data_IF_489043223826
#
_entry.id   IF_489043223826
#
_cell.length_a   1.000
_cell.length_b   1.000
_cell.length_c   1.000
_cell.angle_alpha   90.00
_cell.angle_beta   90.00
_cell.angle_gamma   90.00
#
_symmetry.space_group_name_H-M   'P 1'
#
loop_
_entity.id
_entity.type
_entity.pdbx_description
1 polymer ?
#
# COMPACT_ATOMS: atom_id res chain seq x y z
N UNK A 1 -20.00 8.43 -21.05
CA UNK A 1 -19.20 8.75 -20.19
C UNK A 1 -19.80 9.22 -18.78
N UNK A 2 -19.22 8.77 -17.58
CA UNK A 2 -19.46 9.55 -16.90
C UNK A 2 -18.94 10.74 -16.34
N UNK A 3 -19.20 12.00 -16.09
CA UNK A 3 -18.39 12.92 -16.22
C UNK A 3 -17.92 13.00 -14.48
N UNK A 4 -16.72 13.25 -14.23
CA UNK A 4 -15.97 13.76 -12.82
C UNK A 4 -15.59 15.06 -12.67
N UNK A 5 -16.43 15.24 -11.40
CA UNK A 5 -15.47 16.80 -10.82
C UNK A 5 -14.36 16.36 -10.33
N UNK A 6 -13.31 17.28 -10.77
CA UNK A 6 -12.00 17.39 -10.36
C UNK A 6 -11.71 16.53 -9.02
N UNK A 7 -12.27 17.00 -7.71
CA UNK A 7 -12.59 16.30 -6.45
C UNK A 7 -12.42 15.32 -6.51
N UNK A 8 -13.18 14.56 -7.62
CA UNK A 8 -13.63 12.99 -7.49
C UNK A 8 -12.31 12.41 -8.43
N UNK A 9 -11.52 13.23 -9.00
CA UNK A 9 -10.43 12.09 -9.88
C UNK A 9 -9.33 12.19 -9.34
N UNK A 10 -8.45 11.21 -9.04
CA UNK A 10 -7.12 10.93 -8.59
C UNK A 10 -5.97 10.06 -9.46
N UNK A 11 -4.93 10.78 -9.52
CA UNK A 11 -4.44 9.79 -10.08
C UNK A 11 -2.99 9.02 -9.36
N UNK A 12 -2.71 7.71 -9.39
CA UNK A 12 -1.96 7.27 -8.56
C UNK A 12 -1.05 5.96 -9.82
N UNK A 13 0.15 6.73 -9.12
CA UNK A 13 1.39 5.99 -9.44
C UNK A 13 1.35 4.70 -8.75
N UNK A 14 1.93 3.92 -9.80
CA UNK A 14 2.50 2.64 -9.37
C UNK A 14 3.92 2.47 -9.83
N UNK A 15 4.74 1.97 -8.47
CA UNK A 15 6.26 1.58 -8.90
C UNK A 15 6.84 0.90 -7.94
N UNK A 16 7.39 0.25 -8.15
CA UNK A 16 8.71 -0.79 -7.41
C UNK A 16 9.35 -1.43 -8.74
N UNK A 17 10.68 -2.55 -8.42
CA UNK A 17 11.16 -3.18 -8.99
C UNK A 17 10.71 -3.75 -10.15
N UNK A 18 11.48 -4.80 -11.36
CA UNK A 18 10.98 -5.25 -12.23
C UNK A 18 10.58 -6.47 -12.06
N UNK A 19 9.53 -7.06 -12.25
CA UNK A 19 8.83 -7.81 -11.92
C UNK A 19 8.14 -8.30 -10.38
N UNK A 20 7.79 -7.06 -9.47
CA UNK A 20 7.68 -7.19 -8.32
C UNK A 20 6.03 -7.62 -8.61
N UNK A 21 5.11 -7.13 -9.46
CA UNK A 21 4.17 -7.38 -10.24
C UNK A 21 3.20 -6.30 -10.06
N UNK A 22 3.65 -5.43 -10.30
CA UNK A 22 3.07 -3.84 -10.40
C UNK A 22 1.96 -4.36 -11.33
N UNK A 23 1.71 -4.26 -12.68
CA UNK A 23 0.77 -4.85 -13.49
C UNK A 23 -0.21 -5.69 -13.52
N UNK A 24 0.05 -6.78 -12.83
CA UNK A 24 -0.98 -7.63 -12.08
C UNK A 24 -1.36 -7.23 -11.03
N UNK A 25 -1.30 -6.27 -10.08
CA UNK A 25 -1.81 -5.22 -9.05
C UNK A 25 -2.95 -4.29 -9.67
N UNK A 26 -2.75 -3.88 -10.73
CA UNK A 26 -3.15 -3.01 -11.13
C UNK A 26 -4.69 -3.71 -12.19
N UNK A 27 -3.84 -4.57 -13.12
CA UNK A 27 -5.06 -5.48 -13.09
C UNK A 27 -6.37 -6.71 -12.61
N UNK A 28 -5.41 -6.66 -11.79
CA UNK A 28 -6.55 -7.34 -10.17
C UNK A 28 -7.47 -6.52 -9.23
N UNK A 29 -6.97 -5.29 -9.30
CA UNK A 29 -7.75 -4.21 -9.00
C UNK A 29 -8.56 -3.34 -9.67
N UNK A 30 -8.38 -3.68 -11.18
CA UNK A 30 -9.15 -3.21 -12.30
C UNK A 30 -10.45 -3.64 -12.34
N UNK A 31 -10.35 -5.01 -12.21
CA UNK A 31 -11.04 -6.52 -12.58
C UNK A 31 -12.08 -6.31 -11.61
N UNK A 32 -11.35 -5.82 -10.12
CA UNK A 32 -12.80 -6.38 -8.93
C UNK A 32 -13.24 -4.39 -8.69
N UNK A 33 -13.03 -3.68 -8.98
CA UNK A 33 -13.37 -2.44 -9.08
C UNK A 33 -14.87 -1.95 -10.29
N UNK A 34 -14.40 -2.79 -11.43
CA UNK A 34 -15.25 -3.06 -12.44
C UNK A 34 -16.02 -3.96 -13.07
N UNK A 35 -16.05 -4.78 -12.06
CA UNK A 35 -17.39 -5.99 -11.75
C UNK A 35 -16.89 -6.99 -12.95
N UNK A 36 -16.26 -7.50 -13.68
CA UNK A 36 -15.86 -8.00 -14.48
C UNK A 36 -15.32 -8.24 -16.03
N UNK A 37 -15.29 -6.73 -15.96
CA UNK A 37 -15.85 -6.04 -17.71
C UNK A 37 -14.26 -5.60 -18.10
N UNK A 38 -13.12 -5.96 -17.54
CA UNK A 38 -11.71 -6.03 -18.23
C UNK A 38 -11.06 -6.97 -19.22
N UNK A 39 -10.88 -6.90 -20.41
CA UNK A 39 -10.01 -7.72 -21.01
C UNK A 39 -8.87 -7.91 -20.11
N UNK A 40 -9.07 -9.32 -19.47
CA UNK A 40 -6.99 -9.74 -19.45
C UNK A 40 -6.09 -9.59 -20.11
N UNK A 41 -5.60 -7.99 -19.59
CA UNK A 41 -4.52 -7.96 -20.36
C UNK A 41 -3.60 -8.79 -20.06
N UNK A 42 -3.26 -9.50 -21.84
CA UNK A 42 -2.97 -10.77 -21.96
C UNK A 42 -1.77 -11.48 -21.41
N UNK A 43 -1.68 -12.76 -21.18
CA UNK A 43 -0.77 -13.69 -20.53
C UNK A 43 0.68 -13.02 -21.20
N UNK A 44 1.02 -12.26 -21.53
CA UNK A 44 2.40 -12.14 -22.44
C UNK A 44 3.37 -11.24 -22.25
N UNK A 45 2.83 -10.34 -21.63
CA UNK A 45 3.50 -9.11 -21.14
C UNK A 45 4.54 -9.09 -20.06
N UNK A 46 5.70 -10.02 -19.64
CA UNK A 46 6.11 -9.78 -19.23
C UNK A 46 7.17 -8.63 -18.46
N UNK A 47 6.68 -7.53 -19.12
CA UNK A 47 8.14 -5.93 -19.21
C UNK A 47 7.01 -5.09 -19.45
N UNK A 48 6.73 -4.29 -18.85
CA UNK A 48 6.21 -2.53 -19.20
C UNK A 48 7.44 -1.65 -19.56
N UNK A 49 7.11 -1.49 -20.65
CA UNK A 49 8.23 -0.86 -21.69
C UNK A 49 7.88 1.03 -21.33
N UNK A 50 6.40 1.03 -21.37
CA UNK A 50 5.86 2.68 -21.44
C UNK A 50 5.37 2.63 -20.18
N UNK A 51 4.79 3.90 -19.63
CA UNK A 51 3.68 4.03 -18.94
C UNK A 51 2.12 3.61 -19.67
N UNK A 52 1.51 2.88 -18.95
CA UNK A 52 0.18 2.52 -18.94
C UNK A 52 -0.85 3.42 -18.17
N UNK A 53 -2.09 3.90 -18.51
CA UNK A 53 -3.20 4.20 -18.25
C UNK A 53 -4.33 3.69 -18.16
N UNK A 54 -4.67 3.16 -16.62
CA UNK A 54 -5.76 1.98 -16.25
C UNK A 54 -6.90 3.13 -15.51
N UNK A 55 -8.04 3.52 -16.20
CA UNK A 55 -8.80 4.04 -15.62
C UNK A 55 -9.67 2.91 -14.50
N UNK A 56 -9.96 3.17 -13.40
CA UNK A 56 -11.18 2.37 -12.59
C UNK A 56 -12.03 3.71 -12.19
N UNK A 57 -13.24 2.64 -11.47
CA UNK A 57 -14.64 3.62 -11.16
C UNK A 57 -14.78 3.20 -9.54
N UNK A 58 -14.66 3.92 -8.31
CA UNK A 58 -15.23 3.32 -6.97
C UNK A 58 -15.28 3.94 -6.22
N UNK A 59 -16.76 3.87 -5.48
CA UNK A 59 -17.28 4.80 -4.42
C UNK A 59 -17.04 5.71 -5.12
N UNK A 60 -17.87 6.58 -6.49
CA UNK A 60 -17.92 7.48 -6.87
C UNK A 60 -16.67 8.69 -7.56
N UNK A 61 -15.62 8.02 -6.73
CA UNK A 61 -14.17 8.12 -7.21
C UNK A 61 -13.65 7.61 -8.72
N UNK A 62 -13.24 8.36 -9.33
CA UNK A 62 -12.18 7.61 -11.01
C UNK A 62 -11.10 7.63 -10.39
N UNK A 63 -10.38 6.47 -10.38
CA UNK A 63 -8.54 6.68 -9.97
C UNK A 63 -8.18 6.45 -11.58
N UNK A 64 -7.11 7.73 -11.77
CA UNK A 64 -6.44 6.65 -12.92
C UNK A 64 -4.91 6.19 -12.24
N UNK A 65 -4.81 4.77 -12.88
CA UNK A 65 -3.83 4.19 -12.35
C UNK A 65 -2.51 4.44 -13.79
N UNK A 66 -1.82 4.42 -12.68
CA UNK A 66 -0.72 4.93 -13.88
C UNK A 66 0.26 3.36 -13.88
N UNK A 67 0.95 2.32 -14.62
CA UNK A 67 1.81 1.47 -14.61
C UNK A 67 2.95 1.92 -15.34
N UNK A 68 4.25 2.19 -13.74
CA UNK A 68 5.33 2.64 -14.97
C UNK A 68 6.08 0.88 -14.71
N UNK A 69 7.60 1.62 -15.79
CA UNK A 69 8.07 0.70 -15.86
C UNK A 69 9.00 0.38 -14.68
N UNK A 70 9.30 -1.09 -14.51
CA UNK A 70 10.42 -1.14 -13.28
C UNK A 70 11.76 -1.04 -13.75
N UNK A 71 12.30 -0.45 -14.64
CA UNK A 71 13.64 -0.93 -15.50
C UNK A 71 14.23 0.34 -14.96
N UNK A 72 15.68 0.79 -14.74
CA UNK A 72 15.86 2.08 -14.51
C UNK A 72 16.11 2.93 -15.85
N UNK A 73 16.19 2.20 -16.99
CA UNK A 73 16.23 2.67 -18.24
C UNK A 73 15.57 3.83 -18.91
N UNK A 74 13.80 2.99 -17.91
CA UNK A 74 12.75 4.68 -18.53
C UNK A 74 12.15 5.47 -17.17
N UNK A 75 13.63 5.72 -16.67
CA UNK A 75 13.25 6.93 -15.33
C UNK A 75 12.49 8.03 -16.18
N UNK A 76 12.48 8.27 -16.85
CA UNK A 76 11.67 9.48 -17.34
C UNK A 76 10.46 8.98 -17.40
N UNK A 77 10.38 8.23 -17.91
CA UNK A 77 8.45 7.64 -17.91
C UNK A 77 7.93 7.96 -16.03
N UNK A 78 9.04 7.81 -15.04
CA UNK A 78 8.18 7.48 -13.41
C UNK A 78 8.54 8.68 -13.01
N UNK A 79 9.63 9.35 -13.44
CA UNK A 79 9.01 11.03 -12.96
C UNK A 79 7.74 11.74 -13.49
N UNK A 80 7.79 11.27 -14.66
CA UNK A 80 6.48 11.89 -15.74
C UNK A 80 5.30 11.74 -15.22
N UNK A 81 5.44 10.61 -14.78
CA UNK A 81 4.10 9.84 -14.15
C UNK A 81 4.00 10.24 -12.53
N UNK A 82 4.96 10.18 -11.92
CA UNK A 82 4.94 11.27 -10.49
C UNK A 82 4.32 12.21 -10.77
N UNK A 83 4.77 13.06 -11.60
CA UNK A 83 4.60 14.79 -11.49
C UNK A 83 2.88 14.93 -11.59
N UNK A 84 2.48 13.60 -12.59
CA UNK A 84 1.07 13.61 -12.64
C UNK A 84 0.14 13.01 -11.80
N UNK A 85 0.70 12.73 -10.38
CA UNK A 85 -0.16 11.71 -9.93
C UNK A 85 -0.29 12.56 -8.13
N UNK A 86 -1.45 12.10 -7.70
CA UNK A 86 -1.57 12.95 -6.54
C UNK A 86 -1.35 11.70 -5.34
N UNK A 87 -0.91 10.66 -5.75
CA UNK A 87 -0.13 9.71 -4.64
C UNK A 87 0.12 8.26 -5.25
N UNK A 88 0.90 7.68 -4.57
CA UNK A 88 1.88 6.33 -5.50
C UNK A 88 1.67 4.81 -4.53
N UNK A 89 1.57 3.88 -5.07
CA UNK A 89 1.40 2.53 -4.77
C UNK A 89 2.82 2.39 -4.77
N UNK A 90 3.79 1.81 -3.84
CA UNK A 90 4.94 1.22 -4.00
C UNK A 90 5.01 -0.19 -4.16
N UNK A 91 4.94 -0.97 -4.98
CA UNK A 91 4.87 -2.60 -4.91
C UNK A 91 6.14 -3.51 -4.78
N UNK A 92 6.55 -3.56 -3.70
CA UNK A 92 7.54 -4.58 -2.85
C UNK A 92 7.34 -6.04 -3.12
N UNK A 93 8.34 -6.86 -3.81
CA UNK A 93 8.42 -8.53 -3.23
C UNK A 93 8.97 -8.59 -2.24
N UNK A 94 7.98 -9.62 -1.43
CA UNK A 94 8.26 -10.51 -0.86
C UNK A 94 9.21 -11.51 -0.14
N UNK A 95 9.73 -12.03 -1.86
CA UNK A 95 10.78 -12.69 -2.04
C UNK A 95 11.99 -12.15 -2.18
N UNK A 96 12.26 -10.66 -2.49
CA UNK A 96 13.33 -9.73 -2.54
C UNK A 96 12.84 -8.48 -1.98
N UNK A 97 12.77 -8.35 -0.85
CA UNK A 97 12.15 -6.75 -0.76
C UNK A 97 13.33 -5.84 -0.86
N UNK A 98 14.30 -6.27 -0.79
CA UNK A 98 15.49 -5.01 -0.69
C UNK A 98 16.25 -5.03 -2.15
N UNK A 99 15.37 -4.10 -3.11
CA UNK A 99 15.64 -4.22 -4.42
C UNK A 99 16.03 -2.61 -4.66
N UNK A 100 17.17 -2.56 -5.70
CA UNK A 100 17.55 -0.98 -5.95
C UNK A 100 16.45 -0.43 -7.31
N UNK A 101 15.32 -1.39 -7.77
CA UNK A 101 13.97 -0.37 -8.23
C UNK A 101 13.51 -0.17 -7.00
N UNK A 102 13.02 -0.81 -5.74
CA UNK A 102 12.22 -0.67 -4.84
C UNK A 102 12.65 0.35 -3.83
N UNK A 103 14.19 0.74 -3.60
CA UNK A 103 14.98 1.76 -2.83
C UNK A 103 14.89 3.08 -3.72
N UNK A 104 14.99 2.86 -4.68
CA UNK A 104 14.68 4.47 -5.74
C UNK A 104 13.15 4.35 -5.80
N UNK A 105 12.44 3.82 -5.78
CA UNK A 105 10.90 3.74 -5.89
C UNK A 105 10.61 5.03 -4.40
N UNK A 106 11.35 4.60 -3.27
CA UNK A 106 10.81 4.99 -1.94
C UNK A 106 10.97 6.84 -1.77
N UNK A 107 12.67 6.75 -2.57
CA UNK A 107 13.71 7.76 -2.54
C UNK A 107 12.57 8.68 -3.85
N UNK A 108 12.16 8.57 -5.10
CA UNK A 108 11.47 9.02 -5.89
C UNK A 108 10.13 9.58 -4.97
N UNK A 109 9.56 9.08 -4.16
CA UNK A 109 8.10 9.25 -3.86
C UNK A 109 8.37 10.07 -2.37
N UNK A 110 9.06 10.37 -1.35
CA UNK A 110 9.70 10.99 -0.45
C UNK A 110 8.62 12.16 -0.21
N UNK A 111 8.66 12.99 -1.01
CA UNK A 111 6.93 14.16 -0.65
C UNK A 111 5.69 13.65 -1.33
N UNK A 112 5.30 12.65 -1.66
CA UNK A 112 4.19 11.78 -2.21
C UNK A 112 3.62 11.10 -1.02
N UNK A 113 1.74 11.37 -1.22
CA UNK A 113 1.13 10.43 -0.44
C UNK A 113 1.41 8.95 -0.88
N UNK A 114 1.85 7.94 -0.48
CA UNK A 114 2.23 6.63 -0.73
C UNK A 114 1.49 5.45 0.13
N UNK A 115 0.93 4.55 -0.73
CA UNK A 115 0.99 3.37 0.13
C UNK A 115 1.94 2.08 -0.20
N UNK A 116 2.87 1.28 0.79
CA UNK A 116 3.48 0.02 0.13
C UNK A 116 2.39 -1.21 0.62
N UNK A 117 2.82 -1.95 -0.67
CA UNK A 117 1.96 -2.69 -1.14
C UNK A 117 3.22 -4.08 -1.01
N UNK A 118 3.19 -4.88 -0.29
CA UNK A 118 3.88 -6.06 -0.30
C UNK A 118 3.16 -7.14 -1.08
N UNK A 119 3.39 -7.80 -1.80
CA UNK A 119 3.36 -8.66 -3.10
C UNK A 119 3.84 -9.97 -2.39
N UNK A 120 3.60 -10.92 -3.55
CA UNK A 120 3.96 -12.70 -3.36
C UNK A 120 4.00 -13.19 -2.37
N UNK A 121 3.39 -12.39 -0.51
CA UNK A 121 3.53 -13.29 0.29
C UNK A 121 2.99 -14.46 0.85
N UNK A 122 2.55 -15.27 -0.31
CA UNK A 122 1.79 -16.47 -0.35
C UNK A 122 2.92 -17.51 -0.79
N UNK A 123 4.50 -17.13 -1.77
CA UNK A 123 5.87 -17.72 -1.82
C UNK A 123 5.94 -18.08 -0.48
N UNK A 124 6.63 -19.66 -0.83
CA UNK A 124 7.17 -20.44 0.34
C UNK A 124 8.78 -19.34 -0.22
N UNK A 125 8.96 -18.33 -0.63
CA UNK A 125 10.62 -17.49 -0.45
C UNK A 125 10.06 -16.67 0.17
N UNK A 126 8.66 -15.92 0.79
CA UNK A 126 8.69 -14.85 1.21
C UNK A 126 9.23 -14.25 2.42
N UNK A 127 9.77 -13.04 2.54
CA UNK A 127 10.63 -12.52 4.03
C UNK A 127 9.62 -11.23 4.28
N UNK A 128 8.61 -11.25 4.28
CA UNK A 128 7.76 -10.20 5.13
C UNK A 128 7.95 -9.59 6.10
N UNK A 129 8.77 -10.29 6.90
CA UNK A 129 9.14 -10.02 8.07
C UNK A 129 10.62 -8.82 7.98
N UNK A 130 11.38 -9.01 6.65
CA UNK A 130 12.26 -8.57 6.60
C UNK A 130 12.21 -7.21 5.56
N UNK A 131 10.66 -7.48 4.73
CA UNK A 131 10.17 -6.01 4.08
C UNK A 131 10.14 -5.26 5.38
N UNK A 132 9.01 -5.21 6.47
CA UNK A 132 8.85 -4.51 7.15
C UNK A 132 9.75 -3.89 7.88
N UNK A 133 11.05 -4.82 8.11
CA UNK A 133 11.93 -4.25 8.67
C UNK A 133 12.62 -3.67 8.37
N UNK A 134 12.91 -3.29 6.91
CA UNK A 134 13.92 -2.14 6.04
C UNK A 134 12.71 -1.13 5.85
N UNK A 135 11.45 -1.05 5.66
CA UNK A 135 10.91 0.00 5.29
C UNK A 135 10.65 0.91 6.98
N UNK A 136 10.60 -0.04 8.05
CA UNK A 136 11.10 0.14 9.60
C UNK A 136 11.96 1.27 10.01
N UNK A 137 13.26 0.88 9.26
CA UNK A 137 14.94 1.53 8.71
C UNK A 137 14.45 2.89 8.57
N UNK A 138 14.01 2.91 7.12
CA UNK A 138 13.81 3.90 6.16
C UNK A 138 13.18 4.73 6.95
N UNK A 139 12.24 4.55 7.20
CA UNK A 139 10.79 5.23 7.86
C UNK A 139 10.63 6.16 9.50
N UNK A 140 11.94 5.64 10.05
CA UNK A 140 12.22 5.81 11.58
C UNK A 140 10.96 4.95 12.52
N UNK A 141 10.84 3.67 11.98
CA UNK A 141 9.49 3.16 12.58
C UNK A 141 7.95 4.03 12.53
N UNK A 142 7.62 4.69 11.76
CA UNK A 142 6.44 4.88 11.78
C UNK A 142 5.74 4.33 10.44
N UNK A 143 6.30 3.28 10.00
CA UNK A 143 5.51 2.30 8.91
C UNK A 143 4.58 0.98 10.00
N UNK A 144 3.31 0.91 9.61
CA UNK A 144 2.25 0.00 10.37
C UNK A 144 1.41 -0.76 9.24
N UNK A 145 1.73 -1.95 9.57
CA UNK A 145 1.11 -2.55 8.48
C UNK A 145 -0.19 -2.75 8.93
N UNK A 146 -1.14 -2.16 8.13
CA UNK A 146 -3.14 -1.93 7.53
C UNK A 146 -3.17 -3.59 7.69
N UNK A 147 -2.55 -4.47 6.85
CA UNK A 147 -2.68 -5.80 6.65
C UNK A 147 -1.49 -6.39 7.03
N UNK A 148 -1.83 -7.44 7.25
CA UNK A 148 -0.96 -8.41 8.24
C UNK A 148 -1.00 -10.00 7.55
N UNK A 149 -0.05 -10.63 6.94
CA UNK A 149 -0.50 -11.95 6.43
C UNK A 149 0.04 -12.60 7.92
N UNK A 150 -0.59 -13.96 7.69
CA UNK A 150 -0.83 -15.30 9.11
C UNK A 150 -0.57 -16.05 8.44
N UNK A 151 0.62 -16.36 9.23
CA UNK A 151 1.04 -17.82 8.43
C UNK A 151 1.33 -18.96 9.67
N UNK A 152 1.32 -20.42 9.31
CA UNK A 152 1.14 -21.43 10.15
C UNK A 152 2.40 -22.03 8.94
N UNK A 153 3.35 -22.96 10.10
CA UNK A 153 4.22 -23.46 9.78
C UNK A 153 5.12 -23.13 8.32
N UNK A 154 5.18 -21.84 8.49
CA UNK A 154 5.87 -20.69 7.12
C UNK A 154 4.86 -20.96 5.55
N UNK A 155 3.53 -21.51 6.03
CA UNK A 155 2.63 -21.42 5.09
C UNK A 155 1.45 -20.17 5.14
N UNK A 156 1.34 -19.89 4.21
CA UNK A 156 0.34 -18.53 4.09
C UNK A 156 -1.22 -19.50 4.54
N UNK A 157 -1.41 -18.27 5.67
CA UNK A 157 -3.08 -18.97 5.74
C UNK A 157 -3.97 -18.07 5.35
N UNK A 158 -3.93 -16.54 6.03
CA UNK A 158 -4.94 -16.00 5.36
C UNK A 158 -4.15 -14.20 5.70
N UNK A 159 -5.10 -13.31 5.13
CA UNK A 159 -4.89 -11.70 5.99
C UNK A 159 -5.40 -11.40 7.31
N UNK A 160 -5.07 -10.62 7.94
CA UNK A 160 -5.63 -10.16 9.30
C UNK A 160 -5.49 -8.67 8.83
N UNK A 161 -6.53 -8.16 8.85
CA UNK A 161 -6.68 -6.19 8.76
C UNK A 161 -6.35 -5.81 10.07
N UNK A 162 -6.07 -4.78 10.46
CA UNK A 162 -5.89 -4.43 11.81
C UNK A 162 -6.93 -3.62 12.68
N UNK A 163 -8.25 -3.83 11.70
CA UNK A 163 -9.46 -3.34 12.45
C UNK A 163 -10.32 -4.26 12.16
N UNK A 164 -9.92 -5.68 11.88
CA UNK A 164 -10.72 -7.07 12.20
C UNK A 164 -11.03 -7.10 13.80
N UNK A 165 -11.83 -8.19 14.15
CA UNK A 165 -11.58 -8.54 15.77
C UNK A 165 -10.45 -9.32 15.98
N UNK A 166 -10.08 -9.19 16.64
CA UNK A 166 -8.64 -9.91 17.47
C UNK A 166 -9.30 -11.04 17.99
N UNK A 167 -10.42 -10.93 18.47
CA UNK A 167 -10.83 -12.47 19.38
C UNK A 167 -10.76 -13.56 18.18
N UNK A 168 -11.38 -13.22 17.14
CA UNK A 168 -11.25 -14.36 15.97
C UNK A 168 -9.62 -14.70 16.03
N UNK A 169 -8.49 -14.59 16.28
CA UNK A 169 -6.94 -15.16 16.63
C UNK A 169 -6.32 -15.78 18.02
N UNK A 170 -5.54 -16.28 17.73
CA UNK A 170 -5.62 -17.29 19.08
C UNK A 170 -4.06 -17.44 19.09
N UNK A 171 -3.03 -17.47 20.55
CA UNK A 171 -2.24 -17.36 20.71
C UNK A 171 -0.65 -16.49 20.24
N UNK A 172 0.27 -16.78 19.30
CA UNK A 172 1.03 -15.63 19.12
C UNK A 172 0.52 -14.90 17.84
N UNK A 173 -0.64 -15.00 17.25
CA UNK A 173 -1.31 -14.36 16.13
C UNK A 173 -2.31 -13.52 16.97
N UNK A 174 -2.47 -13.69 17.89
CA UNK A 174 -3.37 -12.49 19.19
C UNK A 174 -2.38 -11.68 19.28
N UNK A 175 -1.61 -11.75 20.03
CA UNK A 175 -0.41 -10.78 20.59
C UNK A 175 0.34 -10.39 19.32
N UNK A 176 0.55 -10.95 18.22
CA UNK A 176 1.00 -9.70 17.11
C UNK A 176 0.14 -8.80 16.43
N UNK A 177 -1.12 -9.21 16.25
CA UNK A 177 -2.08 -8.65 15.98
C UNK A 177 -2.58 -7.05 16.89
N UNK A 178 -2.09 -7.14 18.22
CA UNK A 178 -2.44 -6.26 19.38
C UNK A 178 -1.30 -5.67 19.02
N UNK A 179 -0.23 -5.61 18.99
CA UNK A 179 0.94 -5.37 18.84
C UNK A 179 1.02 -4.18 17.69
N UNK A 180 0.75 -4.79 16.59
CA UNK A 180 0.59 -3.81 15.62
C UNK A 180 -0.57 -3.01 15.87
N UNK A 181 -1.73 -3.34 16.03
CA UNK A 181 -3.19 -2.17 16.90
C UNK A 181 -2.30 -1.09 17.46
N UNK A 182 -1.81 -1.32 18.86
CA UNK A 182 -1.08 -0.50 19.80
C UNK A 182 -0.27 0.34 19.11
N UNK A 183 0.44 -0.16 17.62
CA UNK A 183 1.59 0.56 17.12
C UNK A 183 0.80 2.00 16.36
N UNK A 184 -0.25 1.07 15.59
CA UNK A 184 -0.67 1.99 15.24
C UNK A 184 -1.89 3.19 15.32
N UNK A 185 -1.94 2.43 16.61
CA UNK A 185 -3.07 3.99 17.51
C UNK A 185 -2.12 5.20 18.23
N UNK A 186 -1.10 4.80 18.29
CA UNK A 186 0.31 5.63 19.24
C UNK A 186 0.67 6.05 18.02
N UNK A 187 0.95 5.58 16.84
CA UNK A 187 0.92 6.80 15.95
C UNK A 187 -0.43 7.80 15.03
N UNK A 188 -1.49 7.12 15.14
CA UNK A 188 -2.69 8.34 14.91
C UNK A 188 -3.01 9.21 15.86
N UNK A 189 -2.39 8.80 16.82
CA UNK A 189 -2.07 10.26 18.40
C UNK A 189 -1.11 11.11 18.15
N UNK A 190 0.12 10.99 17.74
CA UNK A 190 1.00 11.42 17.09
C UNK A 190 0.61 12.96 16.18
N UNK A 191 -0.56 12.52 15.62
CA UNK A 191 -1.03 13.25 14.49
C UNK A 191 -1.75 14.60 14.47
N UNK A 192 -2.26 14.41 15.97
CA UNK A 192 -3.53 15.86 16.40
C UNK A 192 -3.37 15.80 17.75
N UNK A 193 -3.26 16.67 18.94
CA UNK A 193 -2.94 17.31 20.17
C UNK A 193 -4.30 16.43 20.57
N UNK A 194 -5.23 17.12 20.42
CA UNK A 194 -6.16 16.23 21.17
C UNK A 194 -6.56 15.03 21.01
N UNK A 195 -6.34 14.23 19.90
CA UNK A 195 -6.13 12.51 19.42
C UNK A 195 -4.93 12.29 21.05
N UNK A 196 -4.11 12.67 20.88
CA UNK A 196 -2.88 12.05 21.86
C UNK A 196 -3.42 12.42 23.45
N UNK A 197 -4.19 13.83 23.62
CA UNK A 197 -4.46 13.55 25.13
C UNK A 197 -5.97 12.70 25.23
N UNK A 198 -6.70 12.13 24.63
CA UNK A 198 -7.46 11.29 24.54
C UNK A 198 -6.93 10.18 24.85
N UNK A 199 -5.57 9.75 23.85
CA UNK A 199 -4.95 8.72 24.10
C UNK A 199 -4.00 8.20 25.08
N UNK A 200 -3.53 9.31 25.65
CA UNK A 200 -2.92 9.35 26.99
C UNK A 200 -3.86 9.37 28.26
N UNK A 201 -4.67 9.56 28.14
CA UNK A 201 -5.83 9.18 29.18
C UNK A 201 -6.35 8.09 29.37
N UNK A 202 -5.97 7.21 27.78
CA UNK A 202 -6.71 5.74 28.03
C UNK A 202 -8.09 6.03 27.67
N UNK A 203 -9.08 7.23 26.89
CA UNK A 203 -9.78 6.75 26.33
C UNK A 203 -9.61 6.44 24.92
N UNK A 204 -11.09 5.54 24.82
CA UNK A 204 -11.36 4.71 23.37
C UNK A 204 -11.08 5.80 21.93
N UNK A 205 -10.31 5.76 21.05
CA UNK A 205 -10.53 6.63 19.63
C UNK A 205 -11.84 6.52 18.54
N UNK A 206 -12.65 7.01 18.70
CA UNK A 206 -14.18 7.24 17.45
C UNK A 206 -13.54 7.00 16.21
N UNK A 207 -13.86 5.87 15.37
CA UNK A 207 -13.53 5.89 13.40
C UNK A 207 -13.75 7.28 13.16
N UNK A 208 -14.16 8.02 13.61
CA UNK A 208 -13.71 9.75 12.85
C UNK A 208 -12.11 9.77 13.39
N UNK A 209 -11.90 9.91 14.54
CA UNK A 209 -10.04 10.53 14.88
C UNK A 209 -9.65 9.43 13.93
N UNK A 210 -9.70 8.00 13.96
CA UNK A 210 -8.59 6.90 13.69
C UNK A 210 -8.69 7.60 12.11
N UNK A 211 -9.78 7.60 11.13
CA UNK A 211 -9.78 7.82 9.79
C UNK A 211 -8.71 9.51 9.34
N UNK A 212 -9.16 9.98 10.45
CA UNK A 212 -8.37 11.68 10.11
C UNK A 212 -6.80 12.00 10.72
N UNK A 213 -6.47 10.67 11.90
CA UNK A 213 -5.39 10.44 11.79
C UNK A 213 -4.66 10.04 10.72
N UNK A 214 -5.11 9.04 10.45
CA UNK A 214 -4.19 8.00 8.65
C UNK A 214 -4.13 9.27 8.12
N UNK A 215 -4.99 10.03 7.43
CA UNK A 215 -5.44 10.60 6.17
C UNK A 215 -4.17 11.86 7.06
N UNK A 216 -4.13 12.29 7.91
CA UNK A 216 -2.99 13.23 8.31
C UNK A 216 -1.56 12.20 8.16
N UNK A 217 -1.58 11.28 8.87
CA UNK A 217 -0.58 10.35 8.53
C UNK A 217 0.70 10.09 7.47
N UNK A 218 -0.65 9.75 6.36
CA UNK A 218 -0.44 9.44 5.06
C UNK A 218 -0.05 10.96 4.45
N UNK A 219 -0.57 12.29 4.67
CA UNK A 219 -0.29 13.46 3.79
C UNK A 219 1.36 13.81 4.62
N UNK A 220 1.86 13.67 5.65
CA UNK A 220 2.87 13.55 6.12
C UNK A 220 4.41 13.04 5.90
N UNK A 221 4.32 11.87 5.08
CA UNK A 221 4.50 10.94 4.49
C UNK A 221 5.37 10.10 5.35
#
# INVERSE_FOLDING_TARGET
MKVYDSKMLRNVAVLGHSGCGKTNLIETIAYTANTNKIPKLTDKVNMTYSMGLIPIEYNDYKFNLLDTPGYFDFSGDVVSSLRASDAAIIVIDATAPIQVGTEKSLELTESIPKIMFINKIDNEKARYKDAIAMLREKYNNKIVPMISPIYKDKNFVKLHNVFENIDDLEGEFKEQAMSVKEALMELIAETDDQILDKYLNGEELTTEEIQKGIIIGIQRG
#
